data_IF_283817797405
#
_entry.id   IF_283817797405
#
_cell.length_a   1.000
_cell.length_b   1.000
_cell.length_c   1.000
_cell.angle_alpha   90.00
_cell.angle_beta   90.00
_cell.angle_gamma   90.00
#
_symmetry.space_group_name_H-M   'P 1'
#
loop_
_entity.id
_entity.type
_entity.pdbx_description
1 polymer ?
#
# COMPACT_ATOMS: atom_id res chain seq x y z
N UNK A 1 15.43 5.67 18.79
CA UNK A 1 15.39 4.25 19.06
C UNK A 1 14.33 3.76 17.51
N UNK A 2 13.38 4.81 17.09
CA UNK A 2 12.30 4.65 16.21
C UNK A 2 12.73 4.58 14.81
N UNK A 3 13.18 5.83 14.76
CA UNK A 3 14.03 6.27 13.36
C UNK A 3 15.64 5.49 12.74
N UNK A 4 15.95 4.97 14.22
CA UNK A 4 17.02 3.65 13.70
C UNK A 4 15.93 2.55 13.06
N UNK A 5 15.03 2.05 13.69
CA UNK A 5 13.99 0.86 13.30
C UNK A 5 13.41 1.36 11.81
N UNK A 6 13.34 2.52 11.70
CA UNK A 6 12.80 2.54 10.14
C UNK A 6 13.84 2.82 9.34
N UNK A 7 15.25 3.42 9.37
CA UNK A 7 16.46 3.55 8.73
C UNK A 7 16.24 2.08 8.18
N UNK A 8 16.77 1.00 9.09
CA UNK A 8 16.78 -0.15 8.74
C UNK A 8 15.64 -1.08 8.14
N UNK A 9 14.26 -0.56 8.51
CA UNK A 9 13.09 -0.79 7.60
C UNK A 9 13.12 -0.74 6.00
N UNK A 10 13.84 0.89 5.71
CA UNK A 10 13.74 1.95 4.46
C UNK A 10 14.96 1.27 3.71
N UNK A 11 15.79 0.96 4.11
CA UNK A 11 16.93 0.24 4.09
C UNK A 11 17.02 -1.53 3.42
N UNK A 12 16.33 -2.40 4.13
CA UNK A 12 16.00 -4.02 3.88
C UNK A 12 14.79 -3.78 3.11
N UNK A 13 13.90 -3.18 3.04
CA UNK A 13 12.35 -2.82 1.79
C UNK A 13 13.45 -2.63 0.39
N UNK A 14 14.40 -1.34 0.24
CA UNK A 14 15.02 -1.09 -1.16
C UNK A 14 15.82 -2.15 -1.70
N UNK A 15 16.94 -2.61 -0.42
CA UNK A 15 17.69 -3.90 -1.06
C UNK A 15 17.43 -5.20 -1.35
N UNK A 16 15.91 -5.45 -1.11
CA UNK A 16 15.23 -6.54 -1.63
C UNK A 16 14.67 -5.68 -3.08
N UNK A 17 14.27 -4.76 -3.31
CA UNK A 17 13.29 -4.33 -4.34
C UNK A 17 14.92 -4.12 -5.92
N UNK A 18 15.76 -3.83 -5.01
CA UNK A 18 17.08 -3.93 -5.78
C UNK A 18 17.63 -5.31 -6.45
N UNK A 19 16.84 -6.16 -6.00
CA UNK A 19 16.98 -7.42 -6.12
C UNK A 19 16.21 -8.34 -7.07
N UNK A 20 15.42 -7.27 -6.87
CA UNK A 20 13.67 -7.55 -7.96
C UNK A 20 13.83 -6.93 -9.09
N UNK A 21 14.68 -5.97 -8.94
CA UNK A 21 14.73 -5.58 -9.95
C UNK A 21 14.86 -6.26 -11.78
N UNK A 22 15.10 -7.17 -11.68
CA UNK A 22 15.53 -8.29 -12.79
C UNK A 22 13.71 -8.92 -13.24
N UNK A 23 12.97 -8.98 -12.27
CA UNK A 23 11.47 -10.16 -12.49
C UNK A 23 10.43 -8.51 -12.09
N UNK A 24 10.98 -6.87 -12.52
CA UNK A 24 10.14 -5.83 -12.34
C UNK A 24 9.29 -5.63 -13.23
N UNK A 25 7.87 -5.90 -13.39
CA UNK A 25 7.35 -5.09 -14.17
C UNK A 25 6.83 -3.90 -14.11
N UNK A 26 6.45 -3.07 -15.04
CA UNK A 26 6.01 -1.70 -14.95
C UNK A 26 5.40 -0.79 -13.67
N UNK A 27 4.32 -2.25 -13.13
CA UNK A 27 3.52 -1.96 -12.05
C UNK A 27 4.03 -2.04 -10.54
N UNK A 28 5.35 -2.71 -10.70
CA UNK A 28 5.92 -3.01 -9.58
C UNK A 28 6.09 -2.21 -8.39
N UNK A 29 5.69 -2.79 -7.11
CA UNK A 29 5.86 -1.88 -6.06
C UNK A 29 6.47 -2.31 -4.49
N UNK A 30 6.89 -1.75 -3.90
CA UNK A 30 7.36 -2.23 -2.80
C UNK A 30 7.01 -1.26 -1.62
N UNK A 31 5.92 -1.80 -0.70
CA UNK A 31 5.50 -0.86 0.65
C UNK A 31 6.18 -1.06 1.79
N UNK A 32 6.18 0.23 2.55
CA UNK A 32 6.29 -0.10 4.08
C UNK A 32 5.34 0.43 4.80
N UNK A 33 5.30 0.24 5.94
CA UNK A 33 4.56 0.65 7.09
C UNK A 33 4.97 1.98 7.49
N UNK A 34 4.75 2.96 7.95
CA UNK A 34 5.37 3.94 8.59
C UNK A 34 3.35 4.38 9.50
N UNK A 35 4.31 5.00 10.01
CA UNK A 35 3.35 5.90 11.65
C UNK A 35 3.71 7.09 11.69
N UNK A 36 2.69 7.75 12.37
CA UNK A 36 2.29 9.61 12.50
C UNK A 36 3.61 10.04 12.86
N UNK A 37 4.34 8.91 13.77
CA UNK A 37 5.77 9.48 14.73
C UNK A 37 6.67 9.32 13.72
N UNK A 38 6.61 8.66 12.97
CA UNK A 38 8.07 8.31 11.53
C UNK A 38 7.29 9.85 11.10
N UNK A 39 6.62 10.19 10.34
CA UNK A 39 6.35 11.46 10.05
C UNK A 39 6.30 12.12 10.46
N UNK A 40 6.26 12.44 12.24
CA UNK A 40 6.89 13.15 12.88
C UNK A 40 8.48 13.67 13.34
N UNK A 41 9.11 12.88 12.97
CA UNK A 41 10.51 13.04 12.84
C UNK A 41 11.13 13.74 11.46
N UNK A 42 12.01 15.15 11.85
CA UNK A 42 12.28 15.69 10.90
C UNK A 42 13.39 15.18 9.57
N UNK A 43 13.69 13.77 10.09
CA UNK A 43 14.60 13.26 9.32
C UNK A 43 13.98 12.39 7.87
N UNK A 44 12.61 11.96 8.06
CA UNK A 44 12.17 11.10 7.40
C UNK A 44 12.17 11.72 5.58
N UNK A 45 11.68 12.78 5.18
CA UNK A 45 12.24 13.11 3.96
C UNK A 45 13.46 12.63 3.37
N UNK A 46 14.43 13.13 4.29
CA UNK A 46 16.03 12.83 3.91
C UNK A 46 16.46 11.48 4.11
N UNK A 47 15.80 10.45 4.72
CA UNK A 47 15.96 8.89 5.06
C UNK A 47 15.48 8.44 3.59
N UNK A 48 14.34 8.90 3.32
CA UNK A 48 14.04 7.91 1.85
C UNK A 48 14.32 8.16 0.80
N UNK A 49 14.58 9.27 0.66
CA UNK A 49 15.40 9.81 -0.29
C UNK A 49 16.87 9.24 -0.60
N UNK A 50 17.82 9.01 1.00
CA UNK A 50 19.04 8.38 0.66
C UNK A 50 18.68 6.94 0.40
N UNK A 51 18.11 6.60 0.76
CA UNK A 51 17.39 4.75 0.64
C UNK A 51 17.48 4.84 -0.60
N UNK A 52 16.53 4.85 -1.61
CA UNK A 52 16.19 5.20 -2.56
C UNK A 52 17.15 5.45 -3.88
N UNK A 53 17.88 6.42 -3.49
CA UNK A 53 19.14 6.77 -3.96
C UNK A 53 20.51 5.95 -4.09
N UNK A 54 20.66 5.20 -2.90
CA UNK A 54 21.76 4.49 -2.26
C UNK A 54 21.10 2.95 -2.73
N UNK A 55 20.06 2.50 -3.30
CA UNK A 55 19.95 1.47 -4.14
C UNK A 55 19.25 1.19 -5.60
N UNK A 56 19.23 2.54 -6.13
CA UNK A 56 19.37 3.22 -7.53
C UNK A 56 17.68 2.57 -7.62
N UNK A 57 16.61 2.61 -6.88
CA UNK A 57 15.26 1.87 -7.22
C UNK A 57 14.40 3.51 -7.50
N UNK A 58 13.52 3.22 -8.45
CA UNK A 58 12.57 4.06 -8.90
C UNK A 58 11.81 4.94 -7.64
N UNK A 59 11.63 6.17 -7.56
CA UNK A 59 10.97 6.60 -5.93
C UNK A 59 9.48 6.42 -6.24
N UNK A 60 8.89 6.29 -7.39
CA UNK A 60 7.43 5.54 -7.66
C UNK A 60 7.17 3.62 -7.17
N UNK A 61 8.52 3.22 -7.12
CA UNK A 61 8.70 1.90 -6.35
C UNK A 61 8.42 1.89 -4.82
N UNK A 62 9.07 2.71 -4.47
CA UNK A 62 9.29 2.56 -2.67
C UNK A 62 7.61 3.74 -2.58
N UNK A 63 6.74 2.58 -1.76
CA UNK A 63 5.27 3.29 -1.10
C UNK A 63 5.32 3.03 0.33
N UNK A 64 4.25 3.96 0.96
CA UNK A 64 4.74 4.45 2.34
C UNK A 64 3.14 4.18 2.53
N UNK A 65 2.70 2.71 3.72
CA UNK A 65 1.72 2.65 4.06
C UNK A 65 1.36 3.57 5.38
N UNK A 66 0.14 3.91 5.74
CA UNK A 66 -0.33 4.73 7.08
C UNK A 66 -1.66 3.65 6.91
N UNK A 67 -1.97 3.51 8.35
CA UNK A 67 -3.19 3.22 8.49
C UNK A 67 -4.12 4.03 8.85
N UNK A 68 -5.44 3.70 8.37
CA UNK A 68 -6.40 4.49 8.47
C UNK A 68 -6.67 5.35 9.50
N UNK A 69 -6.70 5.21 10.99
CA UNK A 69 -6.35 5.77 12.00
C UNK A 69 -5.65 6.63 12.06
N UNK A 70 -3.85 6.49 11.66
CA UNK A 70 -3.06 7.80 11.93
C UNK A 70 -3.16 8.30 10.52
N UNK A 71 -3.88 8.18 9.61
CA UNK A 71 -4.26 9.14 8.58
C UNK A 71 -5.41 10.00 9.06
N UNK A 72 -6.09 9.86 10.02
CA UNK A 72 -7.30 10.82 10.42
C UNK A 72 -6.66 11.58 11.75
N UNK A 73 -5.23 11.35 12.03
CA UNK A 73 -5.06 12.18 13.40
C UNK A 73 -3.84 12.99 12.67
N UNK A 74 -3.64 13.18 11.54
CA UNK A 74 -2.57 13.71 11.19
C UNK A 74 -3.02 15.14 11.03
N UNK A 75 -1.74 15.63 11.81
CA UNK A 75 -1.39 17.32 11.99
C UNK A 75 -1.28 17.75 10.52
N UNK A 76 -1.33 19.84 10.84
CA UNK A 76 -1.10 20.24 9.01
C UNK A 76 0.02 20.02 8.62
N UNK A 77 1.19 19.89 9.88
CA UNK A 77 2.86 18.99 9.45
C UNK A 77 2.90 18.43 8.69
N UNK A 78 1.69 17.35 9.06
CA UNK A 78 2.34 15.68 8.52
C UNK A 78 1.59 15.77 7.33
N UNK A 79 0.74 16.60 6.86
CA UNK A 79 0.10 16.89 5.57
C UNK A 79 0.91 17.51 5.01
N UNK A 80 1.82 18.12 5.04
CA UNK A 80 2.56 18.95 4.26
C UNK A 80 3.59 17.82 4.09
N UNK A 81 4.55 17.12 4.64
CA UNK A 81 5.39 16.69 4.59
C UNK A 81 5.02 15.30 3.87
N UNK A 82 3.91 14.83 3.96
CA UNK A 82 3.06 13.60 2.82
C UNK A 82 3.19 14.49 1.47
N UNK A 83 3.10 16.13 1.12
CA UNK A 83 2.64 16.53 -0.19
C UNK A 83 4.82 16.72 -0.89
N UNK A 84 5.31 16.95 0.07
CA UNK A 84 6.81 16.71 0.09
C UNK A 84 7.17 15.45 -0.64
N UNK A 85 7.33 14.58 0.11
CA UNK A 85 7.14 13.37 -0.07
C UNK A 85 6.91 12.72 -1.65
N UNK A 86 5.10 13.09 -1.46
CA UNK A 86 4.56 12.62 -3.10
C UNK A 86 5.35 13.32 -4.38
N UNK A 87 5.81 14.53 -4.36
CA UNK A 87 6.78 15.93 -5.04
C UNK A 87 7.48 15.56 -5.15
N UNK A 88 8.06 14.01 -4.61
CA UNK A 88 9.26 13.21 -5.25
C UNK A 88 9.01 11.80 -6.21
N UNK A 89 7.99 11.47 -6.16
CA UNK A 89 7.38 10.70 -7.03
C UNK A 89 7.32 9.25 -5.86
N UNK A 90 6.89 9.71 -4.72
CA UNK A 90 6.50 8.52 -3.63
C UNK A 90 5.43 8.25 -3.52
N UNK A 91 4.57 6.78 -3.25
CA UNK A 91 2.87 6.98 -3.06
C UNK A 91 2.91 6.56 -1.83
N UNK A 92 1.64 7.00 -1.77
CA UNK A 92 1.02 6.98 0.05
C UNK A 92 -0.27 6.37 -0.28
N UNK A 93 -0.01 4.64 0.71
CA UNK A 93 -1.47 3.68 0.62
C UNK A 93 -2.25 4.02 2.45
N UNK A 94 -3.33 4.59 2.11
CA UNK A 94 -4.19 3.52 3.20
C UNK A 94 -4.42 2.41 3.57
N UNK A 95 -3.75 2.06 4.90
CA UNK A 95 -4.05 0.71 5.26
C UNK A 95 -5.19 0.50 6.22
N UNK A 96 -5.71 -1.03 6.25
CA UNK A 96 -6.74 -1.10 7.52
C UNK A 96 -8.64 -0.20 7.19
N UNK A 97 -8.43 -0.09 5.85
CA UNK A 97 -9.60 0.67 5.34
C UNK A 97 -10.90 -0.26 5.83
N UNK A 98 -11.72 0.59 6.71
CA UNK A 98 -13.13 0.22 6.51
C UNK A 98 -13.12 -0.65 8.07
N UNK A 99 -12.21 -0.71 9.34
CA UNK A 99 -12.14 -0.94 10.24
C UNK A 99 -12.98 -0.37 11.67
N UNK A 100 -13.67 0.59 11.12
CA UNK A 100 -14.82 1.12 11.94
C UNK A 100 -14.52 2.63 12.30
N UNK A 101 -13.36 3.35 11.50
CA UNK A 101 -13.51 4.99 12.11
C UNK A 101 -13.71 5.72 10.38
N UNK A 102 -14.33 4.67 9.61
CA UNK A 102 -14.23 5.61 8.58
C UNK A 102 -14.51 7.08 8.71
N UNK A 103 -13.95 8.27 8.09
CA UNK A 103 -13.84 9.30 7.58
C UNK A 103 -13.71 9.73 6.69
N UNK A 104 -14.36 9.94 5.62
CA UNK A 104 -14.11 10.32 3.94
C UNK A 104 -13.02 11.69 3.65
N UNK A 105 -12.87 12.36 5.58
CA UNK A 105 -12.02 13.50 5.31
C UNK A 105 -10.96 13.67 4.47
N UNK A 106 -9.80 12.65 5.00
CA UNK A 106 -8.72 11.93 4.18
C UNK A 106 -8.94 12.05 3.10
N UNK A 107 -9.81 11.25 2.01
CA UNK A 107 -10.29 11.28 1.05
C UNK A 107 -10.38 12.42 -0.06
N UNK A 108 -10.63 13.28 0.47
CA UNK A 108 -10.75 14.91 0.13
C UNK A 108 -9.46 15.51 -0.15
N UNK A 109 -8.34 15.52 0.18
CA UNK A 109 -7.13 15.83 0.39
C UNK A 109 -6.29 15.70 -0.57
N UNK A 110 -6.74 14.70 -1.20
CA UNK A 110 -5.37 14.04 -2.28
C UNK A 110 -4.23 13.77 -1.69
N UNK A 111 -4.01 12.87 -0.79
CA UNK A 111 -2.77 12.73 -0.55
C UNK A 111 -2.40 11.31 -0.76
N UNK A 112 -3.32 10.41 -0.78
CA UNK A 112 -3.34 8.79 -0.51
C UNK A 112 -3.90 8.89 -2.39
N UNK A 113 -3.14 7.53 -3.11
CA UNK A 113 -2.60 7.29 -4.32
C UNK A 113 -3.79 5.81 -4.28
N UNK A 114 -3.97 5.45 -3.04
CA UNK A 114 -4.03 3.70 -2.88
C UNK A 114 -4.72 3.68 -1.45
N UNK A 115 -6.03 2.86 -1.51
CA UNK A 115 -7.10 2.26 -0.32
C UNK A 115 -6.63 0.78 -0.35
N UNK A 116 -6.26 0.26 0.65
CA UNK A 116 -6.09 -1.46 0.85
C UNK A 116 -7.66 -1.44 1.73
N UNK A 117 -8.25 -2.57 1.42
CA UNK A 117 -9.56 -2.61 1.97
C UNK A 117 -9.61 -3.82 2.81
N UNK A 118 -9.65 -3.56 4.11
CA UNK A 118 -9.39 -4.83 4.94
C UNK A 118 -10.43 -6.06 4.83
N UNK A 119 -9.67 -7.32 5.57
CA UNK A 119 -10.47 -8.48 5.39
C UNK A 119 -11.80 -8.50 6.00
N UNK A 120 -12.05 -7.16 6.98
CA UNK A 120 -13.85 -7.42 7.32
C UNK A 120 -15.25 -6.93 6.07
N UNK A 121 -14.52 -6.24 5.27
CA UNK A 121 -15.38 -5.73 4.05
C UNK A 121 -15.09 -7.37 2.87
N UNK A 122 -13.65 -7.81 2.70
CA UNK A 122 -13.48 -8.64 2.43
C UNK A 122 -13.76 -10.12 2.02
N UNK A 123 -13.94 -10.32 3.14
CA UNK A 123 -13.36 -12.10 3.24
C UNK A 123 -15.27 -12.50 3.02
N UNK A 124 -16.45 -11.35 3.25
CA UNK A 124 -17.49 -12.53 3.57
C UNK A 124 -18.61 -11.64 1.90
N UNK A 125 -17.30 -11.46 1.12
CA UNK A 125 -17.88 -10.53 -0.25
C UNK A 125 -19.00 -11.40 -1.19
N UNK A 126 -19.10 -12.56 -1.20
CA UNK A 126 -19.55 -13.52 -1.67
C UNK A 126 -21.12 -14.14 -1.23
N UNK A 127 -21.16 -13.64 0.50
CA UNK A 127 -21.99 -14.29 1.67
C UNK A 127 -22.96 -13.35 1.67
N UNK A 128 -22.15 -11.86 1.68
CA UNK A 128 -22.82 -10.44 2.56
C UNK A 128 -22.85 -9.22 1.10
N UNK A 129 -24.36 -9.51 0.85
CA UNK A 129 -24.60 -8.37 -0.16
C UNK A 129 -24.40 -6.84 0.39
N UNK A 130 -24.46 -6.39 1.84
CA UNK A 130 -24.06 -5.49 2.42
C UNK A 130 -22.73 -5.11 2.11
N UNK A 131 -21.59 -5.97 2.09
CA UNK A 131 -19.84 -6.01 2.40
C UNK A 131 -19.99 -5.43 0.71
N UNK A 132 -20.71 -5.92 -0.48
CA UNK A 132 -20.38 -5.76 -1.73
C UNK A 132 -21.15 -4.45 -2.11
N UNK A 133 -21.88 -3.90 -1.78
CA UNK A 133 -22.94 -2.72 -1.95
C UNK A 133 -21.60 -1.98 -1.40
N UNK A 134 -20.96 -2.00 -0.04
CA UNK A 134 -20.24 -0.83 0.38
C UNK A 134 -18.93 -0.98 -0.24
N UNK A 135 -18.42 -2.15 -0.63
CA UNK A 135 -17.23 -1.74 -1.51
C UNK A 135 -17.49 -1.16 -3.17
N UNK A 136 -18.61 -1.55 -3.79
CA UNK A 136 -19.40 -0.99 -4.97
C UNK A 136 -19.52 0.81 -4.40
N UNK A 137 -19.28 1.18 -3.83
CA UNK A 137 -19.56 2.21 -3.08
C UNK A 137 -18.49 3.16 -2.96
N UNK A 138 -17.26 2.45 -2.44
CA UNK A 138 -15.74 2.84 -2.10
C UNK A 138 -15.07 2.87 -3.53
N UNK A 139 -15.56 1.57 -4.42
CA UNK A 139 -14.75 1.81 -5.99
C UNK A 139 -15.35 2.92 -6.69
N UNK A 140 -16.53 3.41 -6.97
CA UNK A 140 -17.33 4.43 -7.46
C UNK A 140 -16.81 5.85 -6.59
N UNK A 141 -16.25 6.33 -5.62
CA UNK A 141 -15.81 7.30 -5.18
C UNK A 141 -13.84 7.26 -5.28
N UNK A 142 -13.38 5.90 -5.50
CA UNK A 142 -11.87 5.88 -6.09
C UNK A 142 -12.10 6.34 -7.41
N UNK A 143 -13.18 6.35 -8.32
CA UNK A 143 -12.62 6.53 -9.73
C UNK A 143 -13.07 7.85 -9.82
N UNK A 144 -13.63 8.91 -8.96
CA UNK A 144 -14.10 10.10 -8.58
C UNK A 144 -13.04 10.48 -8.43
N UNK A 145 -12.36 9.99 -6.90
CA UNK A 145 -11.23 10.58 -6.51
C UNK A 145 -9.93 10.72 -7.03
N UNK A 146 -9.69 9.57 -7.99
CA UNK A 146 -8.60 9.31 -8.62
C UNK A 146 -7.79 8.34 -7.89
N UNK A 147 -8.28 7.64 -6.83
CA UNK A 147 -7.29 6.96 -6.63
C UNK A 147 -7.45 5.17 -6.31
N UNK A 148 -6.62 4.14 -6.59
CA UNK A 148 -6.47 2.86 -6.76
C UNK A 148 -7.35 2.20 -5.65
N UNK A 149 -7.49 1.00 -5.63
CA UNK A 149 -8.27 0.10 -4.97
C UNK A 149 -7.66 -0.90 -4.23
N UNK A 150 -6.87 -1.85 -3.51
CA UNK A 150 -6.13 -3.07 -3.39
C UNK A 150 -7.94 -4.03 -2.51
N UNK A 151 -7.78 -4.92 -2.78
CA UNK A 151 -8.98 -5.66 -2.14
C UNK A 151 -7.58 -7.33 -1.46
N UNK A 152 -7.92 -6.93 0.28
CA UNK A 152 -6.69 -8.32 0.96
C UNK A 152 -8.02 -9.02 1.50
N UNK A 153 -6.98 -10.15 1.80
CA UNK A 153 -7.55 -11.04 2.19
C UNK A 153 -8.14 -11.94 1.25
N UNK A 154 -7.78 -11.78 0.12
CA UNK A 154 -8.15 -12.42 -0.96
C UNK A 154 -7.47 -13.97 -0.97
N UNK A 155 -8.26 -15.12 -0.42
CA UNK A 155 -8.05 -16.56 0.05
C UNK A 155 -8.35 -17.18 -1.64
N UNK A 156 -9.69 -16.97 -2.20
CA UNK A 156 -10.26 -18.02 -3.12
C UNK A 156 -9.92 -17.25 -4.45
N UNK A 157 -10.45 -18.10 -5.83
CA UNK A 157 -10.64 -17.25 -7.07
C UNK A 157 -12.14 -16.57 -7.44
N UNK A 158 -13.09 -17.18 -6.30
CA UNK A 158 -14.36 -17.00 -6.03
C UNK A 158 -14.75 -14.88 -5.66
N UNK A 159 -13.87 -15.05 -4.58
CA UNK A 159 -14.08 -14.17 -4.31
C UNK A 159 -12.72 -13.00 -4.95
N UNK A 160 -11.99 -13.41 -5.52
CA UNK A 160 -10.93 -12.17 -6.03
C UNK A 160 -11.78 -12.26 -7.28
N UNK A 161 -12.81 -12.84 -8.30
CA UNK A 161 -13.49 -12.81 -9.33
C UNK A 161 -14.65 -11.38 -8.88
N UNK A 162 -15.08 -12.00 -7.72
CA UNK A 162 -15.99 -10.76 -7.35
C UNK A 162 -15.31 -9.51 -7.28
N UNK A 163 -14.80 -9.29 -6.24
CA UNK A 163 -14.18 -8.14 -5.94
C UNK A 163 -12.97 -7.26 -7.57
N UNK A 164 -12.99 -8.17 -8.26
CA UNK A 164 -12.83 -7.86 -9.63
C UNK A 164 -13.97 -7.19 -10.28
N UNK A 165 -15.10 -7.85 -10.34
CA UNK A 165 -16.35 -7.89 -10.54
C UNK A 165 -16.90 -6.50 -10.23
N UNK A 166 -16.64 -5.85 -9.16
CA UNK A 166 -16.97 -4.93 -8.24
C UNK A 166 -15.94 -3.50 -8.64
N UNK A 167 -14.58 -3.64 -9.40
CA UNK A 167 -14.09 -3.15 -9.56
C UNK A 167 -12.62 -2.47 -9.24
N UNK A 168 -12.63 -3.51 -7.45
CA UNK A 168 -11.10 -3.26 -7.61
C UNK A 168 -9.92 -3.72 -8.28
N UNK A 169 -8.74 -2.96 -8.28
CA UNK A 169 -7.98 -2.58 -9.12
C UNK A 169 -6.56 -3.86 -8.62
N UNK A 170 -6.27 -3.98 -7.58
CA UNK A 170 -5.52 -5.20 -7.32
C UNK A 170 -6.06 -6.34 -6.32
N UNK A 171 -5.50 -7.24 -5.98
CA UNK A 171 -5.71 -7.94 -4.78
C UNK A 171 -4.31 -8.53 -3.95
N UNK A 172 -4.45 -8.46 -2.74
CA UNK A 172 -3.46 -9.22 -1.99
C UNK A 172 -4.15 -10.14 -1.16
N UNK A 173 -3.52 -11.56 -0.57
CA UNK A 173 -4.05 -12.78 0.15
C UNK A 173 -3.46 -14.16 -0.25
N UNK A 174 -3.58 -14.53 0.32
CA UNK A 174 -3.42 -16.12 0.24
C UNK A 174 -3.34 -17.16 -1.30
N UNK A 175 -4.58 -16.45 -2.00
CA UNK A 175 -4.45 -17.14 -3.03
C UNK A 175 -3.52 -17.14 -4.10
N UNK A 176 -2.70 -15.90 -3.86
CA UNK A 176 -1.35 -15.33 -4.19
C UNK A 176 -0.02 -16.50 -3.94
N UNK A 177 -0.07 -15.60 -2.40
CA UNK A 177 0.97 -16.10 -1.81
C UNK A 177 1.11 -15.65 -0.43
N UNK A 178 1.51 -16.54 0.37
CA UNK A 178 1.92 -16.15 1.75
C UNK A 178 3.09 -15.27 2.60
N UNK A 179 3.24 -14.88 3.44
CA UNK A 179 4.27 -14.20 3.97
C UNK A 179 5.30 -14.84 3.29
N UNK A 180 6.95 -14.67 2.28
CA UNK A 180 7.87 -15.09 2.06
C UNK A 180 9.07 -14.65 2.66
N UNK A 181 10.13 -15.31 3.10
CA UNK A 181 11.42 -15.20 3.10
C UNK A 181 12.20 -14.41 1.53
N UNK A 182 13.00 -13.83 1.83
CA UNK A 182 13.65 -12.93 0.60
C UNK A 182 14.38 -14.08 -0.72
N UNK A 183 14.69 -15.33 0.17
CA UNK A 183 15.34 -16.19 -0.99
C UNK A 183 14.08 -17.02 -1.43
N UNK A 184 13.13 -17.59 -0.70
CA UNK A 184 12.05 -17.88 -1.49
C UNK A 184 10.84 -16.71 -2.40
N UNK A 185 11.06 -15.48 -1.57
CA UNK A 185 10.60 -14.47 -2.91
C UNK A 185 11.14 -14.51 -4.25
N UNK A 186 12.28 -14.44 -4.21
CA UNK A 186 13.31 -14.22 -5.73
C UNK A 186 13.04 -15.59 -6.06
N UNK A 187 13.06 -16.80 -5.84
CA UNK A 187 12.54 -17.75 -6.30
C UNK A 187 11.06 -17.75 -7.24
N UNK A 188 10.12 -17.49 -6.18
CA UNK A 188 8.94 -17.28 -6.63
C UNK A 188 8.66 -16.69 -7.82
N UNK A 189 9.36 -15.24 -7.57
CA UNK A 189 9.82 -14.64 -8.54
C UNK A 189 10.12 -14.80 -9.90
N UNK A 190 11.45 -16.12 -10.08
CA UNK A 190 11.85 -16.35 -10.99
C UNK A 190 10.75 -17.40 -11.62
N UNK A 191 10.40 -18.39 -11.09
CA UNK A 191 9.15 -19.36 -11.31
C UNK A 191 8.01 -18.62 -12.24
N UNK A 192 7.96 -17.58 -12.39
CA UNK A 192 6.62 -16.66 -12.59
C UNK A 192 6.55 -15.57 -13.94
N UNK A 193 8.37 -16.06 -14.15
CA UNK A 193 8.36 -14.92 -15.47
C UNK A 193 8.54 -15.91 -16.70
N UNK A 194 8.45 -17.37 -16.34
CA UNK A 194 8.86 -18.47 -17.12
C UNK A 194 7.46 -18.95 -17.37
N UNK A 195 6.25 -18.48 -17.15
CA UNK A 195 4.71 -18.66 -17.29
C UNK A 195 4.06 -17.97 -18.07
#
# INVERSE_FOLDING_TARGET
VLYLLEQYIFDTAAATAEKLKPYAGEEFKVSVNITNESLEWGGIEQCIDDTVAKYDIPSEWFCLEITEQDALSSSIDIADKIKNIKAKGHKFLIDDFGMGHTSLTYLQTNYFDVVKLDGSLTRDVLCNERNSDIIGSIVYLSKSLHFKIIAEYVEDENQRDELKRLGCDAFQGYLYSKPLEEDALLTWMEERQNV
#
